data_IF_934549801918
#
_entry.id   IF_934549801918
#
_cell.length_a   1.000
_cell.length_b   1.000
_cell.length_c   1.000
_cell.angle_alpha   90.00
_cell.angle_beta   90.00
_cell.angle_gamma   90.00
#
_symmetry.space_group_name_H-M   'P 1'
#
loop_
_entity.id
_entity.type
_entity.pdbx_description
1 polymer ?
#
# COMPACT_ATOMS: atom_id res chain seq x y z
N UNK A 1 13.99 -11.86 6.99
CA UNK A 1 14.67 -10.61 6.52
C UNK A 1 15.43 -11.02 7.67
N UNK A 2 15.11 -11.78 9.08
CA UNK A 2 16.05 -11.78 10.18
C UNK A 2 17.21 -12.52 9.25
N UNK A 3 17.43 -13.48 8.70
CA UNK A 3 18.58 -14.00 8.35
C UNK A 3 19.28 -13.33 6.97
N UNK A 4 19.26 -12.55 6.62
CA UNK A 4 19.70 -11.61 5.39
C UNK A 4 20.22 -10.04 5.78
N UNK A 5 19.98 -9.81 6.81
CA UNK A 5 19.84 -8.37 7.49
C UNK A 5 21.11 -8.26 7.69
N UNK A 6 22.13 -9.49 8.46
CA UNK A 6 23.15 -9.41 8.60
C UNK A 6 24.55 -8.93 7.09
N UNK A 7 23.86 -9.52 6.17
CA UNK A 7 24.63 -9.18 4.71
C UNK A 7 24.33 -7.71 3.92
N UNK A 8 23.56 -7.06 5.00
CA UNK A 8 23.20 -5.47 4.52
C UNK A 8 21.63 -5.77 3.50
N UNK A 9 20.78 -7.11 3.68
CA UNK A 9 19.84 -7.21 2.53
C UNK A 9 18.50 -6.76 3.47
N UNK A 10 17.78 -6.11 2.71
CA UNK A 10 16.35 -5.55 3.66
C UNK A 10 15.34 -6.56 2.78
N UNK A 11 14.09 -6.81 3.38
CA UNK A 11 13.12 -7.87 3.23
C UNK A 11 11.94 -7.32 4.06
N UNK A 12 11.14 -6.31 2.98
CA UNK A 12 9.86 -6.22 3.75
C UNK A 12 8.63 -6.31 2.98
N UNK A 13 7.56 -6.54 3.07
CA UNK A 13 6.47 -6.57 2.59
C UNK A 13 5.56 -5.56 1.99
N UNK A 14 4.51 -5.05 1.08
CA UNK A 14 4.35 -4.10 0.78
C UNK A 14 2.82 -4.58 0.90
N UNK A 15 1.82 -3.89 1.70
CA UNK A 15 0.31 -4.50 1.06
C UNK A 15 -0.65 -3.28 0.91
N UNK A 16 -0.67 -3.28 -0.61
CA UNK A 16 -1.59 -2.34 -0.87
C UNK A 16 -3.00 -2.20 -0.72
N UNK A 17 -4.09 -1.62 -0.61
CA UNK A 17 -5.30 -1.32 -0.19
C UNK A 17 -6.09 -1.31 -1.74
N UNK A 18 -7.18 -0.28 -1.65
CA UNK A 18 -7.83 -0.48 -3.15
C UNK A 18 -6.85 0.76 -3.79
N UNK A 19 -6.18 0.39 -4.63
CA UNK A 19 -5.73 1.23 -6.23
C UNK A 19 -6.91 1.27 -7.35
N UNK A 20 -6.60 3.10 -7.88
CA UNK A 20 -7.41 3.01 -9.21
C UNK A 20 -6.08 2.66 -10.30
N UNK A 21 -6.02 1.68 -10.62
CA UNK A 21 -5.56 0.74 -11.53
C UNK A 21 -6.44 0.35 -12.86
N UNK A 22 -5.84 0.15 -14.00
CA UNK A 22 -6.77 -0.02 -14.80
C UNK A 22 -7.46 -1.43 -15.11
N UNK A 23 -6.58 -2.26 -14.06
CA UNK A 23 -7.52 -3.66 -13.72
C UNK A 23 -8.67 -3.47 -12.78
N UNK A 24 -8.76 -2.38 -12.45
CA UNK A 24 -9.80 -2.00 -11.65
C UNK A 24 -10.64 -1.33 -12.09
N UNK A 25 -10.18 -1.21 -13.32
CA UNK A 25 -11.15 0.41 -14.08
C UNK A 25 -12.93 -0.07 -13.62
N UNK A 26 -13.72 -1.24 -14.02
CA UNK A 26 -14.81 -1.79 -13.94
C UNK A 26 -15.37 -1.39 -12.45
N UNK A 27 -14.44 -1.67 -11.47
CA UNK A 27 -14.96 -1.46 -10.07
C UNK A 27 -14.50 -0.20 -9.66
N UNK A 28 -14.07 0.41 -10.32
CA UNK A 28 -14.06 2.20 -10.32
C UNK A 28 -15.41 2.95 -10.48
N UNK A 29 -15.44 2.49 -11.83
CA UNK A 29 -17.16 2.91 -12.23
C UNK A 29 -18.20 2.51 -12.24
N UNK A 30 -17.81 1.37 -11.08
CA UNK A 30 -19.24 0.58 -10.34
C UNK A 30 -19.38 1.74 -9.30
N UNK A 31 -21.05 2.01 -9.10
CA UNK A 31 -21.15 3.36 -8.01
C UNK A 31 -21.22 2.46 -6.93
N UNK A 32 -21.97 1.80 -6.44
CA UNK A 32 -21.98 0.56 -5.64
C UNK A 32 -20.66 0.49 -4.86
N UNK A 33 -20.11 -0.05 -5.56
CA UNK A 33 -18.82 -0.77 -5.18
C UNK A 33 -17.84 0.81 -4.27
N UNK A 34 -17.66 1.59 -5.36
CA UNK A 34 -16.95 3.23 -4.81
C UNK A 34 -18.00 3.72 -3.16
N UNK A 35 -18.99 3.34 -3.30
CA UNK A 35 -19.77 3.99 -2.22
C UNK A 35 -19.01 3.22 -0.96
N UNK A 36 -19.01 1.80 -1.47
CA UNK A 36 -18.91 0.77 -0.06
C UNK A 36 -17.38 1.27 0.01
N UNK A 37 -16.49 1.47 -0.87
CA UNK A 37 -14.83 1.48 -0.39
C UNK A 37 -14.64 2.67 -0.19
N UNK A 38 -15.97 3.68 -0.56
CA UNK A 38 -15.33 5.38 0.29
C UNK A 38 -16.20 4.77 2.12
N UNK A 39 -17.31 4.52 2.35
CA UNK A 39 -17.65 3.80 3.79
C UNK A 39 -16.47 3.31 4.24
N UNK A 40 -16.02 2.11 4.05
CA UNK A 40 -14.93 1.19 4.71
C UNK A 40 -13.82 2.12 4.74
N UNK A 41 -12.99 2.66 3.62
CA UNK A 41 -11.92 3.37 3.83
C UNK A 41 -11.91 4.84 4.83
N UNK A 42 -10.93 5.15 6.05
CA UNK A 42 -10.87 6.40 6.29
C UNK A 42 -10.43 7.42 5.62
N UNK A 43 -9.60 7.15 4.29
CA UNK A 43 -9.40 8.62 3.13
C UNK A 43 -10.39 8.96 2.60
N UNK A 44 -11.80 7.39 2.39
CA UNK A 44 -12.71 7.94 2.10
C UNK A 44 -12.44 7.99 0.05
N UNK A 45 -11.45 7.47 -0.28
CA UNK A 45 -11.31 7.61 -1.61
C UNK A 45 -9.96 6.24 -2.29
N UNK A 46 -10.50 5.75 -3.45
CA UNK A 46 -9.35 5.20 -4.35
C UNK A 46 -7.90 6.22 -4.30
N UNK A 47 -7.03 5.13 -3.79
CA UNK A 47 -5.70 5.37 -3.52
C UNK A 47 -5.11 5.13 -5.36
N UNK A 48 -4.11 6.14 -5.67
CA UNK A 48 -3.59 6.75 -7.11
C UNK A 48 -2.30 5.75 -7.09
N UNK A 49 -2.30 5.43 -8.52
CA UNK A 49 -0.73 4.39 -8.34
C UNK A 49 0.30 5.27 -7.81
N UNK A 50 0.58 6.76 -8.20
CA UNK A 50 1.65 7.29 -7.77
C UNK A 50 1.68 7.40 -6.30
N UNK A 51 0.84 7.07 -5.53
CA UNK A 51 0.88 6.77 -3.71
C UNK A 51 1.56 5.71 -3.68
N UNK A 52 1.69 4.63 -4.36
CA UNK A 52 1.81 3.54 -3.95
C UNK A 52 3.44 3.30 -4.23
N UNK A 53 3.94 3.92 -5.85
CA UNK A 53 5.28 4.43 -6.14
C UNK A 53 5.96 4.82 -5.00
N UNK A 54 5.71 6.05 -4.41
CA UNK A 54 6.01 6.70 -3.47
C UNK A 54 7.09 5.81 -2.33
N UNK A 55 6.06 4.82 -2.02
CA UNK A 55 6.60 3.69 -0.65
C UNK A 55 7.63 2.70 -1.73
N UNK A 56 7.58 2.58 -2.99
CA UNK A 56 8.26 2.01 -3.03
C UNK A 56 9.71 1.95 -3.52
N UNK A 57 9.78 3.76 -3.90
CA UNK A 57 10.93 3.79 -4.22
C UNK A 57 11.54 3.99 -2.64
N UNK A 58 11.02 4.43 -1.60
CA UNK A 58 11.51 4.48 -0.01
C UNK A 58 12.04 3.61 0.02
N UNK A 59 11.42 2.16 0.03
CA UNK A 59 11.61 0.89 0.85
C UNK A 59 12.94 0.24 -0.41
N UNK A 60 13.32 1.02 -1.70
CA UNK A 60 14.41 0.64 -2.98
C UNK A 60 15.76 1.69 -2.55
N UNK A 61 15.30 2.70 -1.48
CA UNK A 61 16.35 3.22 -1.28
C UNK A 61 17.28 3.31 0.01
N UNK A 62 18.11 4.27 0.01
CA UNK A 62 19.31 4.37 1.54
C UNK A 62 18.52 4.54 2.14
N UNK A 63 17.25 5.54 2.19
CA UNK A 63 16.44 5.86 3.40
C UNK A 63 15.78 5.14 3.90
N UNK A 64 15.98 3.73 3.89
CA UNK A 64 15.31 2.56 4.30
C UNK A 64 15.97 1.72 4.99
N UNK A 65 17.15 1.59 4.98
CA UNK A 65 18.34 1.22 4.95
C UNK A 65 18.03 0.08 6.65
N UNK A 66 18.02 0.87 7.17
CA UNK A 66 17.37 0.89 8.68
C UNK A 66 15.92 -0.26 9.21
N UNK A 67 15.26 -0.40 7.85
CA UNK A 67 13.97 -0.98 7.78
C UNK A 67 13.78 -2.40 6.98
N UNK A 68 13.73 -3.25 8.25
CA UNK A 68 13.56 -4.58 7.68
C UNK A 68 12.39 -5.47 8.68
N UNK A 69 12.19 -6.67 7.74
CA UNK A 69 11.07 -7.05 8.06
C UNK A 69 9.90 -7.03 8.40
N UNK A 70 9.37 -5.91 8.33
CA UNK A 70 7.99 -4.60 8.07
C UNK A 70 7.63 -5.23 7.12
N UNK A 71 5.88 -5.07 7.30
CA UNK A 71 4.74 -4.74 6.43
C UNK A 71 4.34 -3.72 6.73
N UNK A 72 4.25 -2.72 5.38
CA UNK A 72 3.85 -1.96 5.34
C UNK A 72 2.70 -1.83 4.62
N UNK A 73 1.68 -1.03 5.45
CA UNK A 73 0.05 -1.38 4.39
C UNK A 73 -0.31 0.19 3.92
N UNK A 74 -0.68 0.41 2.80
CA UNK A 74 -0.19 1.54 1.61
C UNK A 74 -2.25 1.68 1.22
N UNK A 75 -3.24 1.98 2.47
CA UNK A 75 -4.91 1.29 1.99
C UNK A 75 -5.55 2.70 2.56
N UNK A 76 -4.89 3.61 2.82
CA UNK A 76 -6.27 4.86 3.04
C UNK A 76 -6.42 4.71 4.49
N UNK A 77 -5.99 4.17 5.58
CA UNK A 77 -6.38 3.65 7.11
C UNK A 77 -7.25 2.50 6.81
N UNK A 78 -8.02 1.41 5.52
CA UNK A 78 -8.56 0.46 5.89
C UNK A 78 -8.32 -0.88 6.94
N UNK A 79 -6.96 -0.71 7.06
CA UNK A 79 -6.89 -1.96 7.86
C UNK A 79 -6.72 -1.43 9.13
N UNK A 80 -7.08 -0.01 9.58
CA UNK A 80 -6.85 0.24 10.80
C UNK A 80 -7.86 0.52 11.58
N UNK A 81 -9.25 0.32 10.97
CA UNK A 81 -10.55 0.26 11.49
C UNK A 81 -11.05 -0.96 11.48
N UNK A 82 -12.09 -1.13 12.43
CA UNK A 82 -12.81 -2.70 12.39
C UNK A 82 -14.14 -2.09 11.63
#
# INVERSE_FOLDING_TARGET
AADLARHNIQVNTLSPGYFATDMNKALVEDPEFTAWLENRTPARRWGQVEELAGTLIYLASPASDFVSGQNIFVDGGMTSVV
#
